data_IF_892874092219
#
_entry.id   IF_892874092219
#
_cell.length_a   1.000
_cell.length_b   1.000
_cell.length_c   1.000
_cell.angle_alpha   90.00
_cell.angle_beta   90.00
_cell.angle_gamma   90.00
#
_symmetry.space_group_name_H-M   'P 1'
#
loop_
_entity.id
_entity.type
_entity.pdbx_description
1 polymer ?
#
# COMPACT_ATOMS: atom_id res chain seq x y z
N UNK A 1 -10.33 32.56 27.85
CA UNK A 1 -9.28 31.37 26.41
C UNK A 1 -8.89 30.65 27.32
N UNK A 2 -8.77 30.09 28.97
CA UNK A 2 -7.77 29.56 29.71
C UNK A 2 -8.62 27.97 30.19
N UNK A 3 -9.78 28.01 30.05
CA UNK A 3 -10.41 27.07 30.14
C UNK A 3 -10.82 25.59 29.71
N UNK A 4 -10.84 26.06 27.98
CA UNK A 4 -10.93 25.11 27.52
C UNK A 4 -10.31 23.37 27.26
N UNK A 5 -8.81 24.16 27.10
CA UNK A 5 -7.99 23.14 26.66
C UNK A 5 -7.38 21.18 27.61
N UNK A 6 -7.96 21.68 28.66
CA UNK A 6 -7.40 20.77 29.67
C UNK A 6 -8.64 19.68 29.76
N UNK A 7 -9.64 19.64 29.13
CA UNK A 7 -10.53 18.86 29.19
C UNK A 7 -11.49 18.39 28.18
N UNK A 8 -10.76 18.42 27.05
CA UNK A 8 -11.63 18.23 25.78
C UNK A 8 -11.46 15.80 25.43
N UNK A 9 -11.83 15.32 25.12
CA UNK A 9 -11.35 14.66 24.87
C UNK A 9 -10.33 14.06 23.56
N UNK A 10 -10.11 14.82 22.67
CA UNK A 10 -8.94 15.04 21.69
C UNK A 10 -7.79 14.85 22.43
N UNK A 11 -7.92 16.25 23.87
CA UNK A 11 -6.22 16.15 24.18
C UNK A 11 -5.83 14.97 24.86
N UNK A 12 -6.88 14.40 25.77
CA UNK A 12 -6.43 13.05 26.48
C UNK A 12 -5.79 11.88 25.26
N UNK A 13 -6.63 11.63 24.49
CA UNK A 13 -6.51 10.82 23.59
C UNK A 13 -5.01 11.04 22.77
N UNK A 14 -4.68 12.44 22.30
CA UNK A 14 -3.34 12.61 22.13
C UNK A 14 -2.19 12.55 23.21
N UNK A 15 -2.61 12.93 24.25
CA UNK A 15 -1.55 12.67 25.33
C UNK A 15 -1.20 11.39 25.47
N UNK A 16 -2.00 10.39 25.60
CA UNK A 16 -2.42 9.32 25.75
C UNK A 16 -1.66 8.28 24.65
N UNK A 17 -1.66 8.71 23.66
CA UNK A 17 -0.77 8.41 22.04
C UNK A 17 0.57 8.94 22.22
N UNK A 18 0.67 9.85 22.59
CA UNK A 18 2.23 10.64 22.83
C UNK A 18 3.06 9.96 24.00
N UNK A 19 2.49 9.84 24.80
CA UNK A 19 2.95 9.33 25.92
C UNK A 19 3.27 7.18 25.74
N UNK A 20 2.25 6.83 25.15
CA UNK A 20 2.69 5.53 24.63
C UNK A 20 3.62 5.32 23.20
N UNK A 21 3.86 5.99 23.01
CA UNK A 21 4.94 6.24 21.70
C UNK A 21 6.27 6.47 22.28
N UNK A 22 5.67 7.65 23.03
CA UNK A 22 7.24 8.35 23.49
C UNK A 22 7.61 7.50 24.87
N UNK A 23 7.12 6.66 25.23
CA UNK A 23 7.62 5.13 26.31
C UNK A 23 7.62 3.82 25.51
N UNK A 24 7.13 3.61 24.28
CA UNK A 24 7.92 2.42 23.66
C UNK A 24 9.25 2.82 22.76
N UNK A 25 9.43 3.99 22.16
CA UNK A 25 10.60 5.10 21.50
C UNK A 25 11.95 4.38 22.34
N UNK A 26 11.65 5.20 24.36
CA UNK A 26 12.36 4.72 25.19
C UNK A 26 12.48 3.36 25.65
N UNK A 27 11.86 2.62 25.38
CA UNK A 27 12.00 1.17 25.85
C UNK A 27 13.22 0.60 24.66
N UNK A 28 12.48 1.00 23.47
CA UNK A 28 13.46 0.83 22.51
C UNK A 28 14.75 1.11 22.26
N UNK A 29 14.96 1.91 22.98
CA UNK A 29 16.82 3.07 22.98
C UNK A 29 17.22 2.15 23.77
N UNK A 30 16.40 1.61 24.77
CA UNK A 30 17.47 0.89 26.13
C UNK A 30 17.63 -0.27 25.85
N UNK A 31 16.85 -0.74 24.79
CA UNK A 31 17.10 -2.46 24.71
C UNK A 31 17.97 -2.63 22.92
N UNK A 32 18.11 -1.49 22.66
CA UNK A 32 19.02 -1.43 21.37
C UNK A 32 20.45 -0.84 21.67
N UNK A 33 21.57 -1.63 20.35
CA UNK A 33 22.70 -1.17 20.64
C UNK A 33 22.71 -0.09 19.40
N UNK A 34 21.79 0.09 18.74
CA UNK A 34 21.33 1.09 17.57
C UNK A 34 22.89 2.55 17.57
N UNK A 35 23.13 2.72 16.96
CA UNK A 35 24.63 3.79 16.85
C UNK A 35 23.53 5.23 16.85
N UNK A 36 23.84 6.44 17.68
CA UNK A 36 23.39 8.06 17.64
C UNK A 36 22.64 7.86 16.32
N UNK A 37 23.13 8.19 14.87
CA UNK A 37 22.56 8.46 14.13
C UNK A 37 21.29 7.80 13.57
N UNK A 38 21.44 6.24 14.07
CA UNK A 38 20.30 5.27 13.93
C UNK A 38 19.07 6.00 15.04
N UNK A 39 19.42 5.92 16.45
CA UNK A 39 18.39 6.69 17.29
C UNK A 39 17.89 8.14 16.98
N UNK A 40 18.67 8.70 16.36
CA UNK A 40 17.99 10.19 15.72
C UNK A 40 17.37 10.11 14.53
N UNK A 41 17.44 9.10 13.41
CA UNK A 41 16.24 8.66 12.71
C UNK A 41 15.25 7.90 13.03
N UNK A 42 15.13 7.20 13.97
CA UNK A 42 14.21 6.89 14.78
C UNK A 42 12.94 7.54 15.68
N UNK A 43 13.96 8.59 16.31
CA UNK A 43 13.24 10.12 16.88
C UNK A 43 12.52 10.99 15.76
N UNK A 44 12.78 10.84 14.73
CA UNK A 44 12.11 12.27 13.63
C UNK A 44 11.14 10.93 13.14
N UNK A 45 11.11 10.01 12.77
CA UNK A 45 10.53 8.86 12.43
C UNK A 45 9.44 9.12 13.47
N UNK A 46 9.45 8.50 14.78
CA UNK A 46 8.56 8.59 15.79
C UNK A 46 8.12 10.32 15.54
N UNK A 47 8.35 11.19 15.63
CA UNK A 47 7.82 12.65 15.67
C UNK A 47 7.14 12.83 14.90
N UNK A 48 7.07 12.38 13.48
CA UNK A 48 6.39 12.59 12.25
C UNK A 48 5.11 11.48 12.15
N UNK A 49 5.68 10.41 12.78
CA UNK A 49 4.38 9.54 13.08
C UNK A 49 3.37 10.64 13.97
N UNK A 50 3.67 10.95 15.14
CA UNK A 50 3.00 11.42 16.16
C UNK A 50 2.40 12.54 15.96
N UNK A 51 3.23 13.25 14.67
CA UNK A 51 2.22 14.74 14.29
C UNK A 51 1.41 14.16 13.08
N UNK A 52 1.54 13.36 12.69
CA UNK A 52 0.48 12.49 11.60
C UNK A 52 -0.83 12.55 12.74
N UNK A 53 -0.57 11.75 13.80
CA UNK A 53 -1.83 11.27 14.30
C UNK A 53 -2.76 12.65 15.52
N UNK A 54 -1.38 13.48 16.00
CA UNK A 54 -1.86 14.66 16.31
C UNK A 54 -2.99 15.60 15.49
N UNK A 55 -2.76 15.50 13.91
CA UNK A 55 -3.40 16.52 12.93
C UNK A 55 -4.79 15.22 12.86
N UNK A 56 -4.60 14.18 12.81
CA UNK A 56 -5.81 13.79 12.62
C UNK A 56 -6.83 13.49 13.63
N UNK A 57 -6.72 13.38 14.92
CA UNK A 57 -7.32 13.11 16.02
C UNK A 57 -8.27 14.63 16.04
N UNK A 58 -8.47 15.74 15.74
CA UNK A 58 -9.22 16.56 15.81
C UNK A 58 -10.54 16.58 14.60
N UNK A 59 -9.87 15.92 13.65
CA UNK A 59 -10.95 15.54 12.43
C UNK A 59 -11.45 14.35 12.35
N UNK A 60 -10.91 13.27 13.36
CA UNK A 60 -11.77 12.06 13.30
C UNK A 60 -12.61 12.68 14.36
N UNK A 61 -12.51 13.07 15.26
CA UNK A 61 -13.59 13.44 16.38
C UNK A 61 -14.53 14.12 16.44
N UNK A 62 -14.37 15.32 15.41
CA UNK A 62 -15.33 15.81 14.19
C UNK A 62 -15.73 15.37 13.73
N UNK A 63 -15.26 14.19 12.80
CA UNK A 63 -15.74 13.02 11.75
C UNK A 63 -17.15 12.63 12.64
N UNK A 64 -16.84 11.72 13.78
CA UNK A 64 -17.81 11.36 14.34
C UNK A 64 -18.92 12.08 15.09
N UNK A 65 -18.38 12.81 15.35
CA UNK A 65 -19.77 14.01 16.22
C UNK A 65 -20.78 14.73 15.00
N UNK A 66 -20.08 15.00 14.05
CA UNK A 66 -21.13 15.20 12.85
C UNK A 66 -21.73 14.75 11.69
N UNK A 67 -21.24 13.39 11.73
CA UNK A 67 -21.44 12.59 10.76
C UNK A 67 -20.45 12.59 9.71
N UNK A 68 -20.77 12.02 8.15
CA UNK A 68 -19.66 12.19 7.35
C UNK A 68 -20.23 13.62 6.79
N UNK A 69 -19.80 14.43 6.17
CA UNK A 69 -19.52 15.52 5.13
C UNK A 69 -20.32 14.89 3.81
N UNK A 70 -21.35 15.79 3.44
CA UNK A 70 -21.93 15.30 2.69
C UNK A 70 -21.09 15.13 1.41
N UNK A 71 -21.17 14.18 0.57
CA UNK A 71 -20.62 13.80 -0.99
C UNK A 71 -20.41 15.32 -1.84
N UNK A 72 -19.53 15.95 -2.33
CA UNK A 72 -19.35 16.60 -3.52
C UNK A 72 -20.33 16.26 -4.78
N UNK A 73 -21.41 17.53 -4.64
CA UNK A 73 -21.70 17.56 -5.43
C UNK A 73 -21.18 16.85 -7.01
N UNK A 74 -20.89 16.03 -7.77
CA UNK A 74 -20.49 16.00 -9.00
C UNK A 74 -20.69 16.52 -9.96
N UNK A 75 -19.69 18.05 -10.04
CA UNK A 75 -19.95 18.69 -11.04
C UNK A 75 -19.36 17.51 -12.47
N UNK A 76 -20.44 18.50 -13.84
CA UNK A 76 -20.30 17.31 -14.79
C UNK A 76 -18.89 16.61 -15.24
N UNK A 77 -19.25 15.37 -14.91
CA UNK A 77 -18.25 14.64 -15.51
C UNK A 77 -17.83 14.21 -17.37
N UNK A 78 -16.24 14.55 -17.82
CA UNK A 78 -16.67 14.24 -18.97
C UNK A 78 -17.21 13.30 -19.23
N UNK A 79 -17.60 13.26 -20.27
CA UNK A 79 -18.22 11.61 -21.16
C UNK A 79 -17.04 10.82 -21.37
N UNK A 80 -17.13 9.48 -21.06
CA UNK A 80 -16.27 8.60 -21.11
C UNK A 80 -15.25 8.59 -20.52
N UNK A 81 -15.17 9.45 -19.08
CA UNK A 81 -14.02 9.54 -18.69
C UNK A 81 -13.10 8.46 -17.82
N UNK A 82 -14.26 7.74 -17.17
CA UNK A 82 -13.89 5.86 -16.99
C UNK A 82 -12.89 5.33 -17.79
N UNK A 83 -13.37 5.21 -19.18
CA UNK A 83 -13.27 4.38 -20.05
C UNK A 83 -11.70 5.17 -20.35
N UNK A 84 -11.19 6.34 -20.40
CA UNK A 84 -10.01 7.42 -20.56
C UNK A 84 -9.23 6.71 -19.50
N UNK A 85 -9.07 6.86 -18.15
CA UNK A 85 -8.27 6.59 -17.22
C UNK A 85 -8.25 5.19 -17.87
N UNK A 86 -8.90 4.05 -17.25
CA UNK A 86 -8.87 2.74 -17.83
C UNK A 86 -7.83 2.65 -19.32
N UNK A 87 -7.79 3.01 -20.06
CA UNK A 87 -6.99 2.87 -21.49
C UNK A 87 -5.71 3.49 -21.06
N UNK A 88 -6.14 4.61 -20.24
CA UNK A 88 -4.53 5.35 -20.05
C UNK A 88 -3.61 4.81 -19.01
N UNK A 89 -4.13 3.93 -17.77
CA UNK A 89 -3.21 2.86 -17.38
C UNK A 89 -3.09 1.87 -18.23
N UNK A 90 -3.87 1.27 -19.19
CA UNK A 90 -3.05 0.06 -20.36
C UNK A 90 -2.17 0.82 -20.79
N UNK A 91 -2.24 1.97 -21.35
CA UNK A 91 -0.90 2.61 -22.27
C UNK A 91 0.21 2.63 -21.39
N UNK A 92 0.10 3.26 -19.91
CA UNK A 92 1.77 3.32 -18.56
C UNK A 92 1.10 2.18 -18.81
N UNK A 93 1.21 0.95 -18.64
CA UNK A 93 1.81 -0.33 -17.91
C UNK A 93 2.32 -0.91 -19.73
N UNK A 94 1.98 -0.86 -20.36
CA UNK A 94 2.84 -0.92 -21.82
C UNK A 94 3.94 -0.12 -22.02
N UNK A 95 3.89 1.10 -21.72
CA UNK A 95 4.98 2.04 -21.35
C UNK A 95 6.08 1.46 -20.38
N UNK A 96 5.91 1.21 -19.38
CA UNK A 96 6.59 0.46 -18.47
C UNK A 96 7.48 -0.83 -18.83
N UNK A 97 6.69 -1.84 -19.56
CA UNK A 97 7.07 -2.95 -20.28
C UNK A 97 8.57 -2.84 -21.43
N UNK A 98 7.94 -1.62 -22.37
CA UNK A 98 8.55 -1.37 -23.21
C UNK A 98 9.85 -0.52 -23.09
N UNK A 99 9.67 0.45 -21.75
CA UNK A 99 10.86 1.27 -20.83
C UNK A 99 11.65 0.05 -20.82
N UNK A 100 11.62 -0.54 -19.75
CA UNK A 100 11.97 -1.58 -18.94
C UNK A 100 13.11 -2.12 -20.04
N UNK A 101 12.52 -2.82 -21.44
CA UNK A 101 13.25 -3.42 -22.22
C UNK A 101 13.98 -2.27 -23.16
N UNK A 102 13.93 -1.14 -23.07
CA UNK A 102 14.82 -0.26 -24.01
C UNK A 102 15.93 -0.27 -22.65
N UNK A 103 15.80 0.37 -21.64
CA UNK A 103 16.57 0.37 -20.55
C UNK A 103 17.47 -0.67 -20.82
N UNK A 104 17.26 -2.26 -20.45
CA UNK A 104 17.84 -3.29 -20.71
C UNK A 104 18.90 -3.99 -22.06
N UNK A 105 17.94 -3.17 -23.23
CA UNK A 105 18.93 -3.40 -24.68
C UNK A 105 20.03 -2.07 -24.70
N UNK A 106 19.72 -1.09 -23.95
CA UNK A 106 20.75 0.46 -23.82
C UNK A 106 21.83 -0.31 -22.95
N UNK A 107 21.51 -1.04 -21.84
CA UNK A 107 22.71 -1.47 -20.99
C UNK A 107 23.57 -2.98 -21.53
N UNK A 108 23.66 -3.50 -22.53
CA UNK A 108 23.85 -4.38 -23.52
C UNK A 108 23.17 -5.84 -23.42
N UNK A 109 21.97 -5.68 -22.61
CA UNK A 109 20.87 -6.86 -22.88
C UNK A 109 20.91 -7.04 -24.04
N UNK A 110 20.90 -8.45 -24.55
CA UNK A 110 20.59 -8.45 -26.61
C UNK A 110 19.53 -8.88 -26.37
N UNK A 111 18.40 -8.67 -27.51
CA UNK A 111 17.21 -9.71 -27.80
C UNK A 111 16.04 -8.97 -28.28
N UNK A 112 15.04 -9.40 -28.61
CA UNK A 112 13.74 -9.24 -28.89
C UNK A 112 12.52 -9.05 -27.61
N UNK A 113 11.46 -8.25 -28.05
CA UNK A 113 10.71 -8.12 -26.92
C UNK A 113 10.28 -9.34 -26.43
N UNK A 114 10.10 -9.91 -27.13
CA UNK A 114 9.33 -11.61 -26.56
C UNK A 114 10.33 -12.08 -25.65
N UNK A 115 11.51 -11.79 -25.79
CA UNK A 115 12.55 -12.25 -24.86
C UNK A 115 12.82 -11.53 -23.30
N UNK A 116 12.33 -10.32 -23.56
CA UNK A 116 12.20 -9.44 -22.19
C UNK A 116 11.23 -9.50 -21.41
N UNK A 117 10.07 -10.18 -21.80
CA UNK A 117 8.93 -10.35 -21.07
C UNK A 117 9.09 -11.08 -19.78
N UNK A 118 9.94 -12.71 -19.79
CA UNK A 118 10.55 -13.41 -18.68
C UNK A 118 11.59 -12.55 -17.88
N UNK A 119 11.96 -11.25 -17.78
CA UNK A 119 12.77 -10.25 -16.95
C UNK A 119 11.92 -10.23 -15.70
N UNK A 120 10.62 -10.08 -16.14
CA UNK A 120 9.22 -9.58 -15.09
C UNK A 120 8.97 -11.14 -14.10
N UNK A 121 9.25 -12.14 -14.75
CA UNK A 121 9.56 -13.42 -13.63
C UNK A 121 10.79 -13.21 -12.55
N UNK A 122 10.71 -11.82 -11.50
CA UNK A 122 11.93 -11.71 -11.09
C UNK A 122 11.17 -11.60 -9.73
N UNK A 123 12.13 -11.71 -8.72
CA UNK A 123 11.39 -11.59 -7.17
C UNK A 123 9.87 -12.29 -6.87
N UNK A 124 8.97 -11.95 -6.22
CA UNK A 124 7.87 -12.69 -5.83
C UNK A 124 6.70 -13.01 -7.25
N UNK A 125 7.57 -12.41 -8.34
CA UNK A 125 6.70 -13.11 -9.26
C UNK A 125 6.90 -14.46 -9.57
N UNK A 126 8.42 -15.34 -9.37
CA UNK A 126 7.87 -16.58 -9.87
C UNK A 126 7.34 -17.27 -8.76
N UNK A 127 7.53 -16.93 -7.79
CA UNK A 127 6.41 -17.76 -6.43
C UNK A 127 4.76 -17.23 -7.15
N UNK A 128 4.34 -16.75 -7.43
CA UNK A 128 3.20 -16.63 -7.55
C UNK A 128 2.72 -17.52 -8.96
N UNK A 129 3.32 -17.79 -9.92
CA UNK A 129 3.72 -18.03 -11.24
C UNK A 129 3.44 -19.50 -10.99
N UNK A 130 4.42 -20.10 -9.86
CA UNK A 130 4.34 -21.42 -9.59
C UNK A 130 3.23 -21.68 -8.68
N UNK A 131 2.41 -21.24 -8.00
CA UNK A 131 1.48 -21.55 -6.91
C UNK A 131 0.32 -21.74 -8.23
N UNK A 132 0.21 -20.43 -8.92
CA UNK A 132 -0.86 -20.28 -10.11
C UNK A 132 -0.80 -21.55 -10.62
N UNK A 133 0.32 -22.47 -11.06
CA UNK A 133 0.22 -23.71 -11.99
C UNK A 133 -0.12 -24.91 -11.16
N UNK A 134 0.67 -24.74 -10.20
CA UNK A 134 1.49 -26.18 -9.45
C UNK A 134 0.14 -26.65 -8.14
N UNK A 135 -0.47 -24.83 -7.38
CA UNK A 135 -0.70 -24.81 -6.01
C UNK A 135 0.39 -24.84 -4.81
N UNK A 136 -0.23 -24.85 -3.85
CA UNK A 136 0.41 -25.30 -2.71
C UNK A 136 0.75 -26.77 -2.46
N UNK A 137 2.35 -26.88 -2.21
CA UNK A 137 2.95 -28.36 -2.08
C UNK A 137 2.67 -28.65 -0.59
N UNK A 138 2.61 -29.49 0.01
CA UNK A 138 2.55 -30.09 1.40
C UNK A 138 4.37 -30.99 1.67
N UNK A 139 4.83 -31.45 0.50
CA UNK A 139 6.28 -31.87 0.91
C UNK A 139 6.90 -31.26 -0.71
N UNK A 140 7.80 -31.44 -0.85
CA UNK A 140 8.88 -30.78 -1.63
C UNK A 140 9.95 -30.12 -0.94
N UNK A 141 11.07 -29.37 -2.08
CA UNK A 141 12.13 -28.26 -1.48
C UNK A 141 11.25 -27.42 -0.39
N UNK A 142 12.49 -26.95 0.11
CA UNK A 142 12.18 -25.64 1.46
C UNK A 142 11.28 -24.51 0.52
N UNK A 143 12.02 -24.33 -0.63
CA UNK A 143 11.37 -23.14 -2.13
C UNK A 143 10.39 -23.40 -2.03
N UNK A 144 9.46 -24.55 -2.17
CA UNK A 144 7.85 -24.93 -2.22
C UNK A 144 7.06 -24.56 -0.96
N UNK A 145 7.66 -25.18 -0.16
CA UNK A 145 7.36 -24.92 1.61
C UNK A 145 6.92 -23.41 1.97
N UNK A 146 8.17 -22.44 1.51
CA UNK A 146 7.95 -21.03 1.60
C UNK A 146 7.06 -20.40 0.93
N UNK A 147 6.36 -21.28 -0.10
CA UNK A 147 5.39 -20.47 -0.79
C UNK A 147 4.30 -20.28 -0.01
N UNK A 148 4.32 -20.96 1.19
CA UNK A 148 3.00 -20.33 2.31
C UNK A 148 3.04 -18.85 2.54
N UNK A 149 4.17 -17.99 2.58
CA UNK A 149 4.04 -16.79 2.69
C UNK A 149 2.86 -15.91 1.41
N UNK A 150 3.27 -16.37 0.65
CA UNK A 150 2.34 -15.47 -0.61
C UNK A 150 0.78 -16.30 -0.91
N UNK A 151 -0.15 -14.96 -0.33
CA UNK A 151 -1.36 -15.33 -0.03
C UNK A 151 -1.98 -15.89 -1.85
N UNK A 152 -3.11 -16.55 -1.96
CA UNK A 152 -3.57 -17.08 -2.55
C UNK A 152 -4.20 -16.16 -3.85
N UNK A 153 -5.21 -15.24 -3.14
CA UNK A 153 -5.73 -14.06 -4.38
C UNK A 153 -5.29 -14.24 -5.68
N UNK A 154 -4.04 -13.86 -5.44
CA UNK A 154 -3.52 -13.30 -7.16
C UNK A 154 -3.14 -14.65 -7.57
N UNK A 155 -2.63 -15.85 -7.37
CA UNK A 155 -2.31 -16.77 -8.09
C UNK A 155 -3.41 -17.96 -8.66
N UNK A 156 -4.76 -17.56 -7.84
CA UNK A 156 -6.08 -17.94 -8.52
C UNK A 156 -6.40 -17.00 -9.59
N UNK A 157 -6.45 -15.89 -9.49
CA UNK A 157 -6.47 -14.90 -10.46
C UNK A 157 -5.83 -15.06 -11.79
N UNK A 158 -4.44 -15.75 -11.55
CA UNK A 158 -3.64 -15.76 -12.58
C UNK A 158 -4.04 -17.08 -13.39
N UNK A 159 -4.46 -18.36 -12.56
CA UNK A 159 -5.04 -19.71 -12.88
C UNK A 159 -6.34 -19.41 -13.76
N UNK A 160 -7.25 -18.96 -13.11
CA UNK A 160 -8.32 -18.24 -14.30
C UNK A 160 -8.25 -17.73 -15.30
N UNK A 161 -7.20 -16.71 -15.84
CA UNK A 161 -6.99 -15.97 -16.93
C UNK A 161 -6.11 -17.14 -17.53
N UNK A 162 -5.35 -18.17 -16.94
CA UNK A 162 -4.30 -18.79 -18.03
C UNK A 162 -5.06 -19.38 -18.76
N UNK A 163 -6.28 -20.44 -18.78
CA UNK A 163 -7.26 -21.24 -18.83
C UNK A 163 -7.68 -20.69 -20.37
N UNK A 164 -7.86 -19.09 -20.63
CA UNK A 164 -7.96 -18.78 -21.46
C UNK A 164 -6.93 -18.35 -23.00
N UNK A 165 -5.83 -17.58 -21.72
CA UNK A 165 -4.39 -17.30 -22.41
C UNK A 165 -3.24 -18.19 -22.97
N UNK A 166 -3.39 -19.31 -22.54
CA UNK A 166 -2.61 -20.37 -22.75
C UNK A 166 -1.07 -20.97 -22.05
N UNK A 167 -0.38 -19.41 -21.37
CA UNK A 167 0.64 -18.99 -20.53
C UNK A 167 0.33 -18.46 -19.32
N UNK A 168 0.65 -18.75 -17.98
CA UNK A 168 1.02 -18.36 -16.85
C UNK A 168 1.13 -16.96 -16.82
N UNK A 169 2.91 -16.49 -17.22
CA UNK A 169 3.51 -15.42 -17.27
C UNK A 169 2.22 -14.54 -17.89
N UNK A 170 2.22 -14.37 -19.41
CA UNK A 170 1.03 -13.55 -19.93
C UNK A 170 -0.12 -13.18 -19.34
N UNK A 171 -0.95 -14.29 -18.93
CA UNK A 171 -1.82 -14.19 -17.67
C UNK A 171 -1.78 -13.35 -16.51
N UNK A 172 -0.59 -14.05 -15.71
CA UNK A 172 -0.22 -12.81 -15.09
C UNK A 172 -0.16 -11.27 -15.13
N UNK A 173 0.65 -11.22 -16.43
CA UNK A 173 1.02 -9.72 -17.10
C UNK A 173 -0.30 -9.37 -17.01
N UNK A 174 -1.31 -9.71 -17.38
CA UNK A 174 -2.79 -9.54 -17.80
C UNK A 174 -3.44 -8.99 -16.93
N UNK A 175 -3.59 -10.31 -15.97
CA UNK A 175 -4.13 -9.59 -14.65
C UNK A 175 -3.81 -8.46 -13.78
N UNK A 176 -2.52 -8.17 -13.68
CA UNK A 176 -1.98 -7.09 -12.89
C UNK A 176 -2.08 -5.48 -14.35
N UNK A 177 -2.28 -5.71 -15.23
CA UNK A 177 -2.50 -4.42 -16.29
C UNK A 177 -3.62 -5.02 -16.24
N UNK A 178 -5.37 -5.10 -15.95
CA UNK A 178 -6.24 -5.12 -15.99
C UNK A 178 -6.48 -4.54 -15.23
N UNK A 179 -6.16 -5.05 -13.86
CA UNK A 179 -5.99 -4.87 -12.01
C UNK A 179 -6.24 -3.53 -11.90
N UNK A 180 -4.58 -2.95 -12.82
CA UNK A 180 -4.63 -1.59 -12.60
C UNK A 180 -4.93 -0.84 -12.97
N UNK A 181 -5.46 -0.91 -14.53
CA UNK A 181 -6.25 -0.14 -15.13
C UNK A 181 -7.62 0.53 -14.55
N UNK A 182 -8.43 -1.06 -14.05
CA UNK A 182 -9.69 -0.90 -13.27
C UNK A 182 -9.17 -0.38 -11.83
N UNK A 183 -8.57 -0.57 -11.17
CA UNK A 183 -8.29 0.09 -10.02
C UNK A 183 -8.52 1.68 -10.11
N UNK A 184 -7.35 2.19 -11.08
CA UNK A 184 -7.12 3.58 -11.59
C UNK A 184 -8.71 3.98 -11.68
N UNK A 185 -9.48 3.82 -12.11
CA UNK A 185 -10.55 4.08 -12.92
C UNK A 185 -11.31 4.39 -11.61
N UNK A 186 -11.66 3.03 -10.67
CA UNK A 186 -12.60 3.41 -9.13
C UNK A 186 -11.93 4.00 -8.68
N UNK A 187 -10.55 4.42 -8.35
CA UNK A 187 -9.52 5.88 -7.65
C UNK A 187 -10.41 6.74 -8.04
N UNK A 188 -10.29 6.68 -9.35
CA UNK A 188 -10.86 8.08 -9.68
C UNK A 188 -12.34 8.28 -9.14
N UNK A 189 -13.55 7.52 -9.58
CA UNK A 189 -14.43 7.34 -8.94
C UNK A 189 -14.53 8.18 -7.52
N UNK A 190 -13.59 7.04 -6.80
CA UNK A 190 -13.55 7.62 -5.57
C UNK A 190 -13.02 9.04 -4.80
N UNK A 191 -11.86 8.98 -5.40
CA UNK A 191 -11.59 10.99 -5.50
C UNK A 191 -12.93 11.78 -5.67
N UNK A 192 -13.41 11.94 -6.52
CA UNK A 192 -14.51 12.64 -7.41
C UNK A 192 -15.51 12.61 -5.95
N UNK A 193 -15.64 11.65 -5.36
CA UNK A 193 -16.52 12.03 -3.94
C UNK A 193 -16.38 13.24 -3.14
N UNK A 194 -14.94 13.26 -2.81
CA UNK A 194 -14.53 14.29 -2.01
C UNK A 194 -13.91 15.63 -2.89
N UNK A 195 -13.39 15.15 -4.09
CA UNK A 195 -12.79 16.71 -4.87
C UNK A 195 -13.09 16.44 -5.87
N UNK A 196 -12.93 17.81 -7.11
CA UNK A 196 -12.91 17.94 -8.13
C UNK A 196 -12.30 17.39 -8.87
N UNK A 197 -12.94 17.42 -10.41
CA UNK A 197 -12.77 16.45 -11.55
C UNK A 197 -11.07 16.74 -11.60
N UNK A 198 -10.38 17.66 -11.48
CA UNK A 198 -9.01 17.98 -11.93
C UNK A 198 -7.99 17.50 -10.74
N UNK A 199 -8.29 17.25 -9.72
CA UNK A 199 -7.65 16.74 -8.32
C UNK A 199 -8.10 15.50 -8.61
N UNK A 200 -9.16 14.94 -9.09
CA UNK A 200 -9.33 13.40 -9.43
C UNK A 200 -8.03 12.89 -10.11
N UNK A 201 -7.84 13.03 -11.43
CA UNK A 201 -7.33 13.38 -12.57
C UNK A 201 -5.79 13.91 -11.83
N UNK A 202 -5.45 14.45 -11.40
CA UNK A 202 -4.10 14.01 -10.59
C UNK A 202 -4.19 13.33 -9.57
N UNK A 203 -4.86 12.66 -8.56
CA UNK A 203 -4.59 11.41 -8.22
C UNK A 203 -3.90 10.28 -8.39
N UNK A 204 -4.86 10.22 -9.80
CA UNK A 204 -4.65 8.84 -10.77
C UNK A 204 -3.38 9.21 -11.22
N UNK A 205 -2.50 10.26 -11.82
CA UNK A 205 -1.28 10.78 -12.02
C UNK A 205 -0.32 10.55 -11.05
N UNK A 206 -1.06 11.00 -9.81
CA UNK A 206 0.20 10.67 -8.47
C UNK A 206 0.58 9.12 -8.53
N UNK A 207 -0.59 8.07 -8.63
CA UNK A 207 -0.55 7.28 -8.98
C UNK A 207 0.48 6.20 -9.80
N UNK A 208 0.00 6.64 -10.85
CA UNK A 208 1.40 6.57 -11.70
C UNK A 208 3.00 7.07 -11.03
N UNK A 209 3.28 7.87 -10.35
CA UNK A 209 4.10 8.40 -10.20
C UNK A 209 4.72 7.80 -9.06
N UNK A 210 4.00 7.39 -7.97
CA UNK A 210 4.34 6.85 -6.89
C UNK A 210 5.89 6.03 -7.19
N UNK A 211 6.94 5.92 -6.11
CA UNK A 211 8.39 5.35 -6.39
C UNK A 211 7.69 3.97 -6.79
N UNK A 212 7.77 3.05 -6.92
CA UNK A 212 7.24 1.55 -7.06
C UNK A 212 6.00 1.64 -8.02
N UNK A 213 5.31 2.58 -8.85
CA UNK A 213 4.28 2.36 -9.57
C UNK A 213 4.78 1.20 -10.51
N UNK A 214 5.71 0.95 -11.12
CA UNK A 214 6.01 0.38 -12.39
C UNK A 214 5.72 -1.46 -11.77
N UNK A 215 6.19 -1.59 -10.35
CA UNK A 215 5.28 -3.17 -9.89
C UNK A 215 4.48 -3.31 -10.31
N UNK A 216 3.36 -2.17 -10.43
CA UNK A 216 1.90 -2.46 -11.06
C UNK A 216 1.97 -3.48 -12.64
N UNK A 217 2.66 -3.21 -13.25
CA UNK A 217 3.58 -3.93 -14.35
C UNK A 217 3.32 -5.45 -13.85
N UNK A 218 3.98 -5.71 -13.28
CA UNK A 218 4.90 -6.84 -12.97
C UNK A 218 3.74 -7.81 -12.33
N UNK A 219 3.73 -9.57 -12.93
CA UNK A 219 3.02 -10.57 -12.43
C UNK A 219 2.87 -10.82 -10.70
N UNK A 220 2.54 -9.99 -10.12
CA UNK A 220 2.51 -9.78 -8.77
C UNK A 220 1.08 -9.10 -7.88
N UNK A 221 0.92 -9.34 -6.54
CA UNK A 221 -0.38 -9.58 -6.40
C UNK A 221 -0.67 -7.82 -6.23
N UNK A 222 -0.27 -6.94 -5.87
CA UNK A 222 0.47 -5.44 -5.80
C UNK A 222 -1.45 -5.10 -6.60
N UNK A 223 -1.28 -5.24 -7.92
CA UNK A 223 -2.46 -4.56 -9.00
C UNK A 223 -4.16 -4.91 -8.88
N UNK A 224 -3.94 -6.58 -8.44
CA UNK A 224 -4.87 -6.93 -7.71
C UNK A 224 -5.69 -6.28 -6.27
N UNK A 225 -4.50 -6.26 -5.61
CA UNK A 225 -4.86 -5.69 -4.33
C UNK A 225 -5.52 -4.67 -4.66
N UNK A 226 -4.75 -3.68 -5.34
CA UNK A 226 -5.14 -2.37 -5.49
C UNK A 226 -6.75 -2.09 -5.91
N UNK A 227 -6.67 -2.69 -6.70
CA UNK A 227 -8.28 -2.43 -7.46
C UNK A 227 -9.27 -3.30 -6.32
N UNK A 228 -9.14 -4.56 -5.43
CA UNK A 228 -10.09 -5.02 -4.33
C UNK A 228 -9.81 -3.66 -3.48
N UNK A 229 -9.21 -3.20 -2.93
CA UNK A 229 -8.83 -2.07 -1.95
C UNK A 229 -9.77 -0.98 -2.59
N UNK A 230 -9.55 -0.42 -3.51
CA UNK A 230 -10.71 0.94 -4.20
C UNK A 230 -12.01 0.35 -4.31
N UNK A 231 -12.05 -0.71 -4.68
CA UNK A 231 -13.87 -1.52 -5.07
C UNK A 231 -13.86 -1.12 -3.15
N UNK A 232 -13.69 -1.64 -2.35
CA UNK A 232 -13.95 -2.06 -1.22
C UNK A 232 -14.28 -0.88 -0.67
N UNK A 233 -13.98 0.26 -0.61
CA UNK A 233 -14.02 1.49 -0.02
C UNK A 233 -14.84 1.83 -0.71
N UNK A 234 -14.64 2.12 -2.38
CA UNK A 234 -15.60 2.77 -2.78
C UNK A 234 -17.12 2.31 -3.15
N UNK A 235 -17.28 1.18 -3.01
CA UNK A 235 -18.52 0.29 -2.52
C UNK A 235 -19.50 0.79 -1.25
N UNK A 236 -18.46 0.59 0.02
CA UNK A 236 -18.50 1.45 1.55
C UNK A 236 -19.59 2.80 1.69
N UNK A 237 -18.84 3.57 0.58
CA UNK A 237 -18.77 5.49 0.41
C UNK A 237 -20.12 5.47 -0.15
N UNK A 238 -20.58 4.05 -1.24
CA UNK A 238 -22.05 4.02 -1.90
C UNK A 238 -22.85 3.58 -1.03
N UNK A 239 -22.48 3.37 0.11
CA UNK A 239 -23.49 2.58 0.75
C UNK A 239 -24.06 1.13 0.39
N UNK A 240 -23.41 0.53 0.11
CA UNK A 240 -23.09 -0.83 -0.32
C UNK A 240 -22.26 -1.71 0.37
N UNK A 241 -22.34 -1.90 1.79
CA UNK A 241 -21.41 -2.51 2.75
C UNK A 241 -21.23 -4.02 2.46
N UNK A 242 -22.41 -4.60 1.86
CA UNK A 242 -22.23 -6.08 1.42
C UNK A 242 -21.16 -6.48 0.65
N UNK A 243 -21.24 -5.23 -0.62
CA UNK A 243 -20.41 -5.89 -1.40
C UNK A 243 -18.96 -4.92 -1.30
N UNK A 244 -18.96 -3.92 -0.53
CA UNK A 244 -17.62 -3.80 0.27
C UNK A 244 -17.00 -4.65 1.13
N UNK A 245 -17.40 -5.22 1.55
CA UNK A 245 -16.81 -5.66 2.37
C UNK A 245 -16.58 -7.49 2.29
N UNK A 246 -16.99 -7.42 1.00
CA UNK A 246 -16.89 -8.66 0.12
C UNK A 246 -15.20 -8.36 -0.52
N UNK A 247 -15.29 -7.37 -1.13
CA UNK A 247 -14.05 -6.92 -1.78
C UNK A 247 -13.12 -6.87 -0.62
N UNK A 248 -13.02 -6.53 0.39
CA UNK A 248 -12.37 -6.28 1.14
C UNK A 248 -11.83 -7.84 1.80
N UNK A 249 -12.79 -8.91 1.81
CA UNK A 249 -12.15 -9.96 2.33
C UNK A 249 -11.15 -10.39 1.00
N UNK A 250 -11.78 -10.18 0.23
CA UNK A 250 -10.63 -10.37 -1.35
C UNK A 250 -9.33 -9.94 -1.16
N UNK A 251 -9.43 -8.91 -0.79
CA UNK A 251 -8.50 -8.12 -0.83
C UNK A 251 -7.37 -8.62 0.43
N UNK A 252 -7.86 -8.92 2.00
CA UNK A 252 -7.14 -9.88 2.75
C UNK A 252 -6.43 -11.10 2.24
N UNK A 253 -7.81 -11.63 1.58
CA UNK A 253 -7.20 -12.85 0.95
C UNK A 253 -6.04 -12.73 -0.17
N UNK A 254 -5.68 -11.89 -0.33
CA UNK A 254 -4.62 -11.23 -1.88
C UNK A 254 -3.43 -10.90 -1.09
N UNK A 255 -3.61 -10.28 -0.22
CA UNK A 255 -2.24 -9.85 0.77
C UNK A 255 -2.60 -9.61 2.12
N UNK A 256 -1.83 -10.01 2.88
CA UNK A 256 -1.98 -9.79 4.70
C UNK A 256 -2.47 -7.84 5.01
N UNK A 257 -2.19 -7.16 4.24
CA UNK A 257 -2.65 -5.79 4.53
C UNK A 257 -3.86 -5.19 4.33
N UNK A 258 -4.64 -6.72 3.49
CA UNK A 258 -6.19 -6.48 3.38
C UNK A 258 -6.78 -6.13 4.72
N UNK A 259 -6.27 -6.78 5.53
CA UNK A 259 -6.97 -6.64 7.12
C UNK A 259 -7.10 -5.05 7.58
N UNK A 260 -6.46 -4.26 7.07
CA UNK A 260 -6.14 -2.56 7.47
C UNK A 260 -7.60 -2.12 7.06
N UNK A 261 -7.87 -2.54 6.01
CA UNK A 261 -9.49 -2.11 5.13
C UNK A 261 -10.46 -1.77 6.28
N UNK A 262 -10.35 -3.09 7.31
CA UNK A 262 -11.46 -3.17 8.76
C UNK A 262 -11.30 -1.62 9.18
N UNK A 263 -10.23 -0.90 9.72
CA UNK A 263 -10.04 0.14 9.97
C UNK A 263 -10.89 1.50 9.30
N UNK A 264 -10.57 1.88 7.79
CA UNK A 264 -11.38 2.83 7.24
C UNK A 264 -12.74 2.42 7.01
N UNK A 265 -13.17 1.19 6.75
CA UNK A 265 -14.30 0.90 7.11
C UNK A 265 -15.40 1.36 8.26
N UNK A 266 -14.60 0.71 9.39
CA UNK A 266 -15.09 0.95 10.69
C UNK A 266 -15.51 2.52 10.97
N UNK A 267 -15.12 3.23 10.48
CA UNK A 267 -14.95 4.73 11.06
C UNK A 267 -15.73 5.22 9.45
N UNK A 268 -15.93 4.96 8.80
CA UNK A 268 -17.18 5.32 7.92
C UNK A 268 -18.48 4.61 8.22
N UNK A 269 -18.61 3.41 8.86
CA UNK A 269 -19.45 2.69 9.38
C UNK A 269 -20.19 3.70 10.65
N UNK A 270 -19.26 3.58 11.96
CA UNK A 270 -19.82 4.81 12.86
C UNK A 270 -20.26 6.01 12.58
N UNK A 271 -19.55 6.46 11.51
CA UNK A 271 -19.73 8.06 10.97
C UNK A 271 -21.18 8.22 10.59
N UNK A 272 -21.31 7.26 9.57
CA UNK A 272 -22.81 6.69 9.14
C UNK A 272 -24.03 6.86 9.80
N UNK A 273 -23.68 5.92 10.71
CA UNK A 273 -24.61 6.01 11.96
C UNK A 273 -24.87 6.78 12.59
N UNK A 274 -24.24 7.57 13.27
CA UNK A 274 -23.90 8.94 14.23
C UNK A 274 -25.47 9.64 13.00
N UNK A 275 -25.44 9.81 12.00
CA UNK A 275 -25.35 11.13 11.24
C UNK A 275 -27.17 10.66 10.81
N UNK A 276 -27.14 8.83 9.53
CA UNK A 276 -28.53 8.64 9.50
C UNK A 276 -29.72 8.15 10.28
N UNK A 277 -28.85 7.90 11.33
CA UNK A 277 -29.56 6.70 12.88
C UNK A 277 -30.03 5.70 11.97
N UNK A 278 -29.38 4.84 10.78
CA UNK A 278 -29.68 3.48 9.92
C UNK A 278 -30.41 2.37 10.79
N UNK A 279 -31.43 1.92 10.09
CA UNK A 279 -32.14 0.81 11.00
C UNK A 279 -31.55 -0.33 11.47
N UNK A 280 -30.47 -0.96 10.56
CA UNK A 280 -29.87 -1.71 10.64
C UNK A 280 -28.50 -1.61 11.25
N UNK A 281 -27.97 -1.19 12.01
CA UNK A 281 -26.46 -1.77 12.36
C UNK A 281 -26.11 -2.66 12.32
N UNK A 282 -26.69 -3.86 13.11
CA UNK A 282 -26.02 -4.73 12.91
C UNK A 282 -25.71 -5.60 12.22
N UNK A 283 -26.52 -5.94 11.03
CA UNK A 283 -26.04 -6.13 9.55
C UNK A 283 -24.84 -5.81 9.05
N UNK A 284 -24.93 -3.78 9.17
CA UNK A 284 -23.33 -3.81 9.03
C UNK A 284 -22.36 -3.57 9.41
N UNK A 285 -22.27 -3.97 10.71
CA UNK A 285 -20.93 -4.28 11.45
C UNK A 285 -20.91 -5.61 11.25
N UNK A 286 -21.81 -6.77 11.19
CA UNK A 286 -21.82 -8.02 11.25
C UNK A 286 -21.00 -8.34 9.28
N UNK A 287 -21.20 -7.14 8.30
CA UNK A 287 -20.57 -7.73 7.19
C UNK A 287 -19.26 -7.37 7.10
N UNK A 288 -19.03 -6.54 8.26
CA UNK A 288 -17.24 -5.91 8.70
C UNK A 288 -16.37 -6.89 9.20
N UNK A 289 -17.35 -8.09 9.53
CA UNK A 289 -16.31 -9.62 9.71
C UNK A 289 -16.22 -10.19 8.56
N UNK A 290 -16.54 -9.91 7.06
CA UNK A 290 -16.01 -10.61 6.63
C UNK A 290 -14.78 -10.55 5.71
N UNK A 291 -14.28 -8.93 6.45
CA UNK A 291 -12.55 -8.73 5.95
C UNK A 291 -11.37 -9.67 6.56
N UNK A 292 -11.90 -9.52 7.78
CA UNK A 292 -11.32 -10.94 8.51
C UNK A 292 -10.98 -12.01 8.16
N UNK A 293 -12.06 -12.49 7.86
CA UNK A 293 -12.66 -13.97 7.50
C UNK A 293 -12.00 -14.54 6.10
N UNK A 294 -11.69 -13.39 4.98
CA UNK A 294 -10.70 -13.32 3.98
C UNK A 294 -9.03 -14.24 4.59
N UNK A 295 -9.03 -13.38 5.34
CA UNK A 295 -7.99 -13.75 5.65
C UNK A 295 -7.74 -15.54 6.68
N UNK A 296 -8.72 -15.28 7.34
CA UNK A 296 -9.12 -16.56 8.09
C UNK A 296 -9.07 -17.83 6.98
N UNK A 297 -9.61 -17.26 5.98
CA UNK A 297 -9.36 -17.98 4.78
C UNK A 297 -8.11 -18.74 4.28
N UNK A 298 -7.09 -17.65 4.04
CA UNK A 298 -6.23 -18.24 3.87
C UNK A 298 -5.51 -18.64 5.32
N UNK A 299 -5.35 -18.49 6.11
CA UNK A 299 -4.62 -19.36 7.42
C UNK A 299 -5.27 -20.57 7.48
N UNK A 300 -7.10 -21.26 6.81
CA UNK A 300 -7.31 -22.69 6.52
C UNK A 300 -6.61 -23.19 5.64
N UNK A 301 -5.93 -22.77 4.01
CA UNK A 301 -4.91 -22.94 3.08
C UNK A 301 -3.62 -23.25 4.12
N UNK A 302 -3.21 -22.49 4.62
CA UNK A 302 -1.91 -22.83 5.56
C UNK A 302 -2.06 -24.40 6.11
N UNK A 303 -2.93 -24.29 6.94
CA UNK A 303 -3.47 -25.59 7.98
C UNK A 303 -4.02 -26.64 6.97
N UNK A 304 -4.04 -26.76 5.95
CA UNK A 304 -4.58 -27.75 4.88
C UNK A 304 -3.46 -28.35 4.77
N UNK A 305 -2.41 -27.41 4.16
CA UNK A 305 -0.89 -27.98 3.72
C UNK A 305 0.10 -28.51 4.34
N UNK A 306 0.05 -27.61 5.50
CA UNK A 306 1.70 -27.50 6.68
C UNK A 306 0.76 -28.30 8.05
N UNK A 307 -0.77 -28.18 8.45
CA UNK A 307 -1.08 -28.79 9.90
C UNK A 307 -1.15 -27.72 10.81
N UNK A 308 -0.53 -26.34 10.29
CA UNK A 308 -0.98 -24.75 11.03
C UNK A 308 -1.25 -23.90 10.57
N UNK A 309 -2.05 -23.10 11.10
CA UNK A 309 -2.70 -22.01 10.46
C UNK A 309 -1.67 -21.31 9.91
N UNK A 310 -0.78 -20.98 11.01
CA UNK A 310 0.27 -19.57 11.18
C UNK A 310 1.71 -20.04 10.65
N UNK A 311 1.69 -21.17 9.72
CA UNK A 311 3.26 -21.48 9.05
C UNK A 311 3.75 -20.43 8.54
N UNK A 312 2.92 -19.50 7.98
CA UNK A 312 3.44 -18.34 6.93
C UNK A 312 4.73 -17.23 8.08
N UNK A 313 3.92 -17.34 9.39
CA UNK A 313 4.79 -17.02 9.98
C UNK A 313 5.98 -17.09 10.76
N UNK A 314 6.74 -18.52 10.45
CA UNK A 314 7.23 -19.16 10.86
C UNK A 314 8.47 -19.26 9.93
N UNK A 315 7.67 -19.42 8.44
CA UNK A 315 8.51 -18.96 7.20
C UNK A 315 9.26 -17.58 6.90
N UNK A 316 8.42 -16.86 7.26
CA UNK A 316 8.70 -15.06 7.03
C UNK A 316 9.73 -14.62 8.15
N UNK A 317 9.80 -15.53 8.86
CA UNK A 317 10.87 -14.92 9.98
C UNK A 317 12.19 -16.20 9.57
N UNK A 318 12.24 -16.98 9.39
CA UNK A 318 13.31 -17.85 9.18
C UNK A 318 14.16 -17.54 7.83
N UNK A 319 13.17 -17.18 6.88
CA UNK A 319 13.41 -17.35 4.69
C UNK A 319 13.62 -15.99 4.64
N UNK A 320 13.02 -14.96 5.63
CA UNK A 320 12.51 -13.34 5.05
C UNK A 320 13.16 -12.38 6.37
N UNK A 321 13.71 -13.21 7.27
CA UNK A 321 14.03 -12.14 8.67
C UNK A 321 13.28 -11.15 9.31
N UNK A 322 11.95 -11.31 8.80
CA UNK A 322 10.38 -10.13 8.81
C UNK A 322 9.78 -10.91 9.89
N UNK A 323 9.85 -10.12 10.96
CA UNK A 323 8.87 -9.75 12.43
C UNK A 323 8.33 -8.73 12.33
N UNK A 324 6.86 -8.87 13.33
CA UNK A 324 6.55 -7.64 14.34
C UNK A 324 7.27 -6.90 14.96
N UNK A 325 7.68 -5.68 14.24
CA UNK A 325 8.29 -4.40 15.05
C UNK A 325 8.27 -3.56 15.37
N UNK A 326 9.01 -2.00 15.45
CA UNK A 326 8.64 -0.71 15.69
C UNK A 326 9.10 -0.24 14.49
N UNK A 327 8.21 0.38 13.97
CA UNK A 327 8.35 1.04 12.53
C UNK A 327 9.44 2.38 12.60
N UNK A 328 9.55 2.81 13.89
CA UNK A 328 10.72 3.71 13.84
C UNK A 328 11.96 2.88 14.23
N UNK A 329 12.08 1.45 14.55
CA UNK A 329 13.33 0.77 14.38
C UNK A 329 13.56 0.51 13.00
N UNK A 330 12.90 0.57 12.10
CA UNK A 330 13.11 0.29 10.26
C UNK A 330 14.03 1.57 10.20
N UNK A 331 13.72 2.78 10.43
CA UNK A 331 14.53 3.89 9.73
C UNK A 331 15.53 4.21 10.77
N UNK A 332 15.54 2.91 11.64
CA UNK A 332 17.08 3.15 12.58
C UNK A 332 18.44 2.31 11.70
N UNK A 333 17.77 0.80 11.57
CA UNK A 333 18.89 0.06 10.63
C UNK A 333 18.94 0.44 9.55
N UNK A 334 17.83 1.08 8.50
CA UNK A 334 17.97 1.20 7.43
C UNK A 334 18.89 2.19 7.15
N UNK A 335 18.83 3.68 7.55
CA UNK A 335 19.77 4.57 7.49
C UNK A 335 20.98 3.93 8.20
N UNK A 336 21.77 3.09 9.03
CA UNK A 336 22.40 2.32 9.53
C UNK A 336 23.23 1.36 8.38
N UNK A 337 22.64 0.92 7.89
CA UNK A 337 22.74 0.28 6.35
C UNK A 337 22.91 1.24 5.72
N UNK A 338 22.48 2.13 5.14
CA UNK A 338 23.19 2.87 3.72
C UNK A 338 24.20 3.70 4.39
N UNK A 339 24.38 3.76 5.60
CA UNK A 339 25.69 4.70 5.60
C UNK A 339 27.00 3.88 5.93
N UNK A 340 26.71 2.46 6.55
CA UNK A 340 28.32 1.68 6.51
C UNK A 340 28.05 0.85 5.02
N UNK A 341 27.19 0.41 4.37
CA UNK A 341 27.39 -0.01 3.29
C UNK A 341 27.47 1.11 1.84
N UNK A 342 27.40 2.14 2.07
CA UNK A 342 27.85 3.41 0.97
C UNK A 342 29.27 3.06 0.18
N UNK A 343 30.42 3.02 0.61
CA UNK A 343 31.81 2.50 0.19
C UNK A 343 31.39 0.89 -0.51
N UNK A 344 31.24 0.43 0.12
CA UNK A 344 31.13 -1.14 -0.15
C UNK A 344 30.26 -1.39 -1.39
N UNK A 345 28.99 -1.19 -1.21
CA UNK A 345 27.79 -1.66 -2.15
C UNK A 345 27.11 -0.76 -2.48
N UNK A 346 27.48 0.41 -3.62
CA UNK A 346 26.64 1.72 -3.42
C UNK A 346 25.49 1.34 -4.39
N UNK A 347 25.18 -0.42 -4.93
CA UNK A 347 23.90 -0.48 -5.85
C UNK A 347 22.84 -1.09 -4.84
N UNK A 348 22.93 -1.38 -3.76
CA UNK A 348 22.50 -1.68 -2.95
C UNK A 348 21.98 -0.85 -2.20
N UNK A 349 22.84 0.25 -1.76
CA UNK A 349 22.53 1.01 -1.23
C UNK A 349 21.14 2.19 -1.47
N UNK A 350 21.55 2.39 -3.24
CA UNK A 350 20.78 3.05 -3.93
C UNK A 350 19.72 2.32 -4.43
N UNK A 351 19.44 1.05 -4.50
CA UNK A 351 18.58 0.38 -4.93
C UNK A 351 17.47 -0.15 -3.79
N UNK A 352 18.03 -0.35 -2.62
CA UNK A 352 16.85 -0.77 -0.72
C UNK A 352 17.16 0.37 -0.37
N UNK A 353 18.08 0.69 0.19
CA UNK A 353 18.16 1.62 1.93
C UNK A 353 17.63 2.88 1.26
N UNK A 354 18.41 3.46 0.79
CA UNK A 354 17.99 4.97 0.60
C UNK A 354 16.47 5.02 0.02
N UNK A 355 15.92 4.83 -1.29
CA UNK A 355 14.23 4.80 -1.41
C UNK A 355 13.45 3.77 -0.65
N UNK A 356 13.76 3.01 0.54
CA UNK A 356 12.92 2.73 1.35
C UNK A 356 12.94 3.76 2.17
N UNK A 357 14.32 4.66 3.01
CA UNK A 357 14.43 5.78 3.82
C UNK A 357 13.25 6.81 3.00
N UNK A 358 13.41 7.25 1.73
CA UNK A 358 12.83 8.14 1.40
C UNK A 358 11.38 7.98 1.01
N UNK A 359 10.74 6.99 1.15
CA UNK A 359 9.18 6.47 1.18
C UNK A 359 8.90 6.49 2.60
N UNK A 360 9.44 5.74 3.40
CA UNK A 360 9.26 5.95 4.65
C UNK A 360 8.67 7.58 5.34
N UNK A 361 10.04 8.51 5.10
CA UNK A 361 10.08 9.69 5.76
C UNK A 361 9.05 10.35 4.96
N UNK A 362 9.26 10.62 3.60
CA UNK A 362 8.63 10.91 2.05
C UNK A 362 6.71 11.05 2.75
N UNK A 363 6.28 9.37 3.25
CA UNK A 363 4.95 9.28 3.44
C UNK A 363 4.97 9.68 4.43
N UNK A 364 5.38 9.62 5.71
CA UNK A 364 4.86 10.69 6.67
C UNK A 364 4.87 12.54 6.73
N UNK A 365 6.13 12.55 6.08
CA UNK A 365 5.42 14.32 5.75
C UNK A 365 4.79 14.76 4.99
N UNK A 366 4.46 13.72 3.93
CA UNK A 366 3.18 13.79 2.97
C UNK A 366 1.81 14.05 4.05
N UNK A 367 1.73 12.94 4.72
CA UNK A 367 0.25 12.64 5.60
C UNK A 367 0.11 13.76 6.50
N UNK A 368 1.53 14.19 6.96
CA UNK A 368 1.75 15.41 8.43
C UNK A 368 1.13 16.56 7.38
N UNK A 369 1.31 16.80 6.40
CA UNK A 369 0.76 18.23 5.71
C UNK A 369 -0.57 18.16 5.22
N UNK A 370 -1.04 16.36 4.75
CA UNK A 370 -2.18 16.46 4.11
C UNK A 370 -3.72 16.00 5.38
N UNK A 371 -2.85 15.25 6.60
CA UNK A 371 -3.94 14.70 7.37
C UNK A 371 -5.37 15.90 7.61
N UNK A 372 -5.31 16.92 7.55
CA UNK A 372 -6.31 17.96 7.38
C UNK A 372 -7.07 18.35 6.43
N UNK A 373 -6.95 17.64 5.19
CA UNK A 373 -7.33 17.97 4.35
C UNK A 373 -7.69 17.01 3.73
N UNK A 374 -7.63 15.46 4.04
CA UNK A 374 -8.14 14.27 3.76
C UNK A 374 -9.44 13.75 4.44
N UNK A 375 -9.93 13.15 4.11
CA UNK A 375 -10.90 12.19 4.75
C UNK A 375 -10.37 11.40 5.93
N UNK A 376 -10.97 11.60 7.20
CA UNK A 376 -10.40 11.01 8.83
C UNK A 376 -10.22 9.36 8.27
N UNK A 377 -10.98 8.82 8.08
CA UNK A 377 -10.90 7.20 7.33
C UNK A 377 -9.62 6.60 6.81
N UNK A 378 -9.61 7.78 5.48
CA UNK A 378 -7.65 7.73 4.68
C UNK A 378 -6.91 7.75 5.40
N UNK A 379 -6.86 8.70 6.70
CA UNK A 379 -5.40 8.75 7.55
C UNK A 379 -5.55 7.66 8.29
N UNK A 380 -6.99 7.15 8.68
CA UNK A 380 -6.80 5.97 9.55
C UNK A 380 -6.34 4.92 8.70
N UNK A 381 -6.73 4.47 7.99
CA UNK A 381 -6.34 3.61 7.27
C UNK A 381 -4.53 3.64 6.54
N UNK A 382 -4.05 5.47 6.16
CA UNK A 382 -2.57 5.10 6.05
C UNK A 382 -2.24 5.03 7.54
N UNK A 383 -2.50 5.15 8.95
CA UNK A 383 -1.94 5.02 10.19
C UNK A 383 -1.50 3.41 10.55
N UNK A 384 -2.91 3.25 10.25
CA UNK A 384 -3.14 1.70 10.25
C UNK A 384 -2.09 0.56 9.43
N UNK A 385 -1.74 0.79 8.07
CA UNK A 385 -0.97 0.50 7.24
C UNK A 385 0.25 0.64 7.23
N UNK A 386 0.91 1.91 7.37
CA UNK A 386 1.78 2.11 7.79
C UNK A 386 2.75 0.83 9.11
N UNK A 387 1.85 0.92 10.34
CA UNK A 387 2.44 0.84 11.46
C UNK A 387 2.55 -0.62 10.99
N UNK A 388 1.54 -1.57 10.34
CA UNK A 388 2.28 -2.68 9.92
C UNK A 388 2.97 -2.84 8.98
N UNK A 389 3.23 -2.56 7.77
CA UNK A 389 4.26 -2.37 6.27
C UNK A 389 5.52 -1.92 6.99
N UNK A 390 5.71 -0.74 7.46
CA UNK A 390 6.67 -0.26 8.32
C UNK A 390 7.39 -0.60 9.47
N UNK A 391 6.78 -1.72 10.20
CA UNK A 391 7.31 -2.08 11.42
C UNK A 391 7.78 -3.57 11.05
N UNK A 392 8.05 -4.00 10.04
CA UNK A 392 8.48 -5.70 9.89
C UNK A 392 10.15 -4.73 10.04
N UNK A 393 10.64 -6.37 10.62
CA UNK A 393 11.95 -6.41 11.16
C UNK A 393 13.27 -5.95 10.30
N UNK A 394 12.65 -6.87 9.05
CA UNK A 394 13.67 -6.65 8.25
C UNK A 394 12.73 -6.24 6.65
N UNK A 395 12.58 -4.71 6.44
CA UNK A 395 11.73 -4.40 5.28
C UNK A 395 12.44 -4.09 4.04
N UNK A 396 12.14 -4.60 3.04
CA UNK A 396 12.86 -4.55 1.21
C UNK A 396 12.35 -3.90 0.94
N UNK A 397 10.71 -3.71 0.81
CA UNK A 397 10.27 -3.19 -0.11
C UNK A 397 9.16 -1.48 -0.27
N UNK A 398 9.45 -0.43 0.85
CA UNK A 398 8.74 0.21 1.31
C UNK A 398 8.22 0.46 -0.25
N UNK A 399 8.81 0.77 -1.13
CA UNK A 399 8.22 1.79 -2.38
C UNK A 399 6.90 0.88 -2.81
N UNK A 400 6.95 -0.34 -2.83
CA UNK A 400 5.85 -1.36 -3.04
C UNK A 400 5.33 -1.28 -2.49
N UNK A 401 5.09 -1.27 -1.41
CA UNK A 401 4.01 -1.29 -0.23
C UNK A 401 3.32 -0.30 -0.16
N UNK A 402 3.97 0.92 -0.03
CA UNK A 402 3.46 2.23 -0.51
C UNK A 402 2.27 2.64 -1.48
N UNK A 403 2.76 2.46 -2.41
CA UNK A 403 2.12 2.64 -3.93
C UNK A 403 0.98 1.78 -3.68
N UNK A 404 0.68 1.32 -2.99
CA UNK A 404 -0.54 0.43 -3.00
C UNK A 404 -1.88 1.27 -2.28
N UNK A 405 -0.95 2.24 -1.39
CA UNK A 405 -2.23 2.77 -0.19
C UNK A 405 -2.56 3.98 -1.09
N UNK A 406 -4.05 4.10 -1.20
CA UNK A 406 -4.68 5.13 -2.11
C UNK A 406 -4.90 6.20 -1.16
N UNK A 407 -4.51 6.28 0.33
CA UNK A 407 -4.67 7.50 1.11
C UNK A 407 -3.40 8.72 0.24
N UNK A 408 -1.96 8.23 0.07
CA UNK A 408 -0.80 8.49 -0.66
C UNK A 408 -1.38 9.40 -1.82
N UNK A 409 -1.50 8.89 -2.96
CA UNK A 409 -2.05 9.40 -4.41
C UNK A 409 -2.63 10.60 -4.12
N UNK A 410 -4.27 10.84 -3.07
CA UNK A 410 -5.20 11.73 -2.31
C UNK A 410 -4.52 12.50 -2.12
N UNK A 411 -3.54 12.43 -1.08
CA UNK A 411 -2.89 13.18 -0.44
C UNK A 411 -2.19 14.22 -1.39
N UNK A 412 -1.01 13.43 -2.13
CA UNK A 412 -0.17 14.28 -3.15
C UNK A 412 -1.02 15.29 -4.24
N UNK A 413 -2.71 14.93 -4.20
CA UNK A 413 -3.47 15.76 -5.17
C UNK A 413 -3.71 16.62 -4.14
N UNK A 414 -4.26 16.59 -2.58
CA UNK A 414 -5.02 17.33 -1.91
C UNK A 414 -3.83 18.67 -1.86
N UNK A 415 -2.59 18.20 -2.41
CA UNK A 415 -1.39 19.39 -1.71
C UNK A 415 -0.92 20.16 -3.23
N UNK A 416 -0.88 19.66 -4.21
CA UNK A 416 -0.98 19.94 -5.47
C UNK A 416 -1.93 20.91 -5.84
N UNK A 417 -2.42 21.79 -5.39
CA UNK A 417 -3.56 22.34 -5.93
C UNK A 417 -3.49 23.97 -7.33
N UNK A 418 -2.14 24.42 -6.41
CA UNK A 418 -1.13 25.12 -6.97
C UNK A 418 -0.20 24.77 -8.23
N UNK A 419 -0.56 25.17 -9.19
CA UNK A 419 0.58 24.62 -10.81
C UNK A 419 1.81 24.71 -10.17
N UNK A 420 2.62 25.41 -9.28
CA UNK A 420 3.75 25.51 -9.26
C UNK A 420 4.12 24.41 -8.16
N UNK A 421 3.51 23.96 -6.83
CA UNK A 421 3.24 22.75 -6.35
C UNK A 421 2.95 21.13 -7.27
N UNK A 422 1.90 21.37 -8.00
CA UNK A 422 2.30 20.36 -8.74
C UNK A 422 3.30 19.60 -9.72
N UNK A 423 3.71 21.16 -10.48
CA UNK A 423 4.84 21.07 -11.37
C UNK A 423 6.08 20.42 -10.30
N UNK A 424 6.44 20.88 -9.64
CA UNK A 424 7.49 20.28 -8.39
C UNK A 424 7.22 18.85 -8.08
N UNK A 425 6.24 18.81 -7.22
CA UNK A 425 5.71 16.91 -7.43
C UNK A 425 5.90 16.02 -8.49
N UNK A 426 5.40 16.73 -9.18
CA UNK A 426 5.53 15.75 -10.60
C UNK A 426 7.15 15.66 -11.44
N UNK A 427 7.95 16.73 -10.99
CA UNK A 427 9.10 16.14 -11.88
C UNK A 427 10.13 15.61 -10.76
N UNK A 428 9.71 15.87 -9.19
CA UNK A 428 10.42 15.27 -8.38
C UNK A 428 10.22 13.60 -8.48
N UNK A 429 8.91 13.21 -8.32
CA UNK A 429 8.23 11.80 -7.75
C UNK A 429 8.76 10.79 -9.44
N UNK A 430 8.59 12.22 -10.76
CA UNK A 430 9.06 11.45 -12.29
C UNK A 430 10.53 10.60 -11.85
N UNK A 431 11.59 12.05 -11.45
CA UNK A 431 13.06 11.62 -11.07
C UNK A 431 13.35 10.25 -10.38
N UNK A 432 12.13 9.68 -9.53
CA UNK A 432 12.64 9.27 -8.62
C UNK A 432 11.99 7.67 -9.09
N UNK A 433 11.24 7.76 -9.27
CA UNK A 433 10.16 6.74 -10.22
C UNK A 433 11.33 6.20 -11.06
N UNK A 434 11.63 7.07 -12.05
CA UNK A 434 12.81 6.79 -13.42
C UNK A 434 13.58 5.88 -12.94
N UNK A 435 14.67 6.86 -11.79
CA UNK A 435 15.78 5.80 -11.10
C UNK A 435 15.57 4.49 -10.37
N UNK A 436 14.74 4.69 -9.76
CA UNK A 436 14.28 3.28 -8.73
C UNK A 436 13.54 2.30 -10.20
N UNK A 437 13.02 2.61 -11.29
CA UNK A 437 12.57 2.12 -12.45
C UNK A 437 14.29 1.13 -13.22
N UNK A 438 14.84 2.35 -13.50
CA UNK A 438 16.25 1.93 -14.23
C UNK A 438 17.19 0.77 -13.07
N UNK A 439 17.34 1.10 -11.91
CA UNK A 439 17.80 0.60 -10.65
C UNK A 439 17.14 -1.21 -10.64
N UNK A 440 16.25 -1.17 -10.81
CA UNK A 440 15.45 -2.37 -11.16
C UNK A 440 15.78 -2.89 -12.82
N UNK A 441 15.65 -2.36 -13.37
CA UNK A 441 15.55 -2.81 -15.08
C UNK A 441 17.11 -3.30 -15.18
N UNK A 442 18.31 -2.86 -14.33
CA UNK A 442 19.80 -3.51 -13.97
C UNK A 442 20.24 -4.23 -13.08
N UNK A 443 18.65 -5.02 -12.38
CA UNK A 443 18.70 -5.84 -11.43
C UNK A 443 19.78 -5.58 -10.17
N UNK A 444 19.55 -4.17 -9.92
CA UNK A 444 19.85 -3.66 -8.48
C UNK A 444 19.22 -4.45 -7.63
N UNK A 445 19.45 -3.79 -6.10
CA UNK A 445 18.28 -4.47 -4.83
C UNK A 445 17.33 -4.04 -4.76
N UNK A 446 16.53 -4.41 -5.57
CA UNK A 446 15.13 -3.21 -5.59
C UNK A 446 13.67 -4.38 -5.70
N UNK A 447 13.10 -4.71 -4.58
CA UNK A 447 12.48 -5.64 -4.06
C UNK A 447 10.82 -5.05 -4.09
#
# INVERSE_FOLDING_TARGET
MKKAFCKTPEFLISAAGLLTLGGLYLYWCVSTSAPVYGRISAFVCAALFAGVCLRFVPGWMDFWRKGPPALTEAGDEPPHMGLKVFLGLLTYVLFILLLTCLIRVSAGYGGSFKNYLPFWTCADSAHYLDIARDGYLSEGSIDRLVQLVFLPGYPLAVRLVQAFVGDYLYAGLLVSALSFAGAGWVIYRLARLDMDHNSAVRTVKYLCLMPGAFFFAAPMSESLFLLLCALCVYCARKDRWLAGCLFGALAAFTRSLGLMLFVPLFFELVSSLIKEGKPHPVRHFAALLLVPLGFGAYCAVNYSVSGDPFKFMEYQREHWGQQMGFFFNTASYQLREAVENFASDPTTVLGLWLPNLLCVFGSLALMLFSAKRLRPSYTAWFIACFVIAIGATWLLSAPRYLATLIPLPLALSSLSKRAWADNVLTVLLTLFSLFYLVAFALRWQVW
#
